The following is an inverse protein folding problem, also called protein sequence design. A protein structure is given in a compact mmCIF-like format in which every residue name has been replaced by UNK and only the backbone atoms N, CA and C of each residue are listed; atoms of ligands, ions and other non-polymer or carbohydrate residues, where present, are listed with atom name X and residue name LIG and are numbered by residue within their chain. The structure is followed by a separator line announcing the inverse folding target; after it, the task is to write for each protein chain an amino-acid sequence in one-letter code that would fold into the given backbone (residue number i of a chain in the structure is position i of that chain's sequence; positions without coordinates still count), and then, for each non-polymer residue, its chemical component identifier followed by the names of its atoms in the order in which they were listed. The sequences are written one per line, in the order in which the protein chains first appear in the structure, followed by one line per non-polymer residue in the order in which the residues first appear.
data_IF_053759604859
#
_entry.id   IF_053759604859
#
_cell.length_a   1.000
_cell.length_b   1.000
_cell.length_c   1.000
_cell.angle_alpha   90.00
_cell.angle_beta   90.00
_cell.angle_gamma   90.00
#
_symmetry.space_group_name_H-M   'P 1'
#
loop_
_entity.id
_entity.type
_entity.pdbx_description
1 polymer ?
#
# COMPACT_ATOMS: atom_id res chain seq x y z
N UNK A 1 78.85 46.33 -20.40
CA UNK A 1 79.54 46.32 -19.22
C UNK A 1 77.68 46.14 -18.45
N UNK A 2 78.31 44.82 -17.48
CA UNK A 2 77.29 43.82 -16.35
C UNK A 2 75.76 43.96 -16.57
N UNK A 3 75.43 42.84 -17.17
CA UNK A 3 74.37 41.74 -15.47
C UNK A 3 74.29 42.38 -14.79
N UNK A 4 73.17 41.82 -14.66
CA UNK A 4 72.27 41.29 -13.43
C UNK A 4 71.35 40.69 -13.39
N UNK A 5 71.28 39.29 -12.87
CA UNK A 5 69.33 38.66 -13.12
C UNK A 5 69.81 38.24 -11.68
N UNK A 6 68.48 38.33 -10.96
CA UNK A 6 67.98 38.01 -9.41
C UNK A 6 66.68 38.37 -9.25
N UNK A 7 65.67 37.38 -8.86
CA UNK A 7 66.03 35.88 -8.54
C UNK A 7 64.54 35.56 -7.90
N UNK A 8 64.25 34.37 -8.35
CA UNK A 8 62.93 33.44 -8.64
C UNK A 8 63.40 32.39 -7.29
N UNK A 9 62.62 32.46 -6.14
CA UNK A 9 62.10 31.78 -4.88
C UNK A 9 61.68 31.88 -4.31
N UNK A 10 60.01 31.80 -4.03
CA UNK A 10 60.04 31.17 -2.40
C UNK A 10 58.40 31.09 -2.01
N UNK A 11 57.51 29.53 -1.89
CA UNK A 11 56.79 29.44 -1.04
C UNK A 11 55.37 28.93 -1.71
N UNK A 12 55.43 27.49 -2.06
CA UNK A 12 54.26 26.59 -1.93
C UNK A 12 54.64 25.27 -2.05
N UNK A 13 54.79 24.88 -1.04
CA UNK A 13 54.96 23.11 -0.65
C UNK A 13 54.17 23.28 0.84
N UNK A 14 53.59 21.88 0.68
CA UNK A 14 52.77 21.31 1.31
C UNK A 14 51.52 21.82 2.62
N UNK A 15 50.52 21.52 1.88
CA UNK A 15 49.13 21.70 2.57
C UNK A 15 48.06 20.31 1.94
N UNK A 16 48.32 19.90 0.98
CA UNK A 16 47.30 19.26 0.10
C UNK A 16 47.61 17.86 -0.34
N UNK A 17 47.29 17.28 0.77
CA UNK A 17 46.71 15.79 1.06
C UNK A 17 45.90 14.87 2.06
N UNK A 18 44.98 16.23 3.16
CA UNK A 18 44.27 14.95 3.79
C UNK A 18 42.45 15.15 3.44
N UNK A 19 41.94 15.98 2.26
CA UNK A 19 40.94 15.78 2.18
C UNK A 19 40.17 15.01 1.18
N UNK A 20 40.89 14.12 1.02
CA UNK A 20 40.47 13.08 -0.09
C UNK A 20 39.58 11.68 0.60
N UNK A 21 40.26 11.38 2.11
CA UNK A 21 39.81 9.97 2.71
C UNK A 21 38.66 10.28 3.66
N UNK A 22 38.23 11.75 3.79
CA UNK A 22 37.09 11.88 4.52
C UNK A 22 35.38 11.48 3.39
N UNK A 23 36.01 11.80 2.02
CA UNK A 23 34.95 11.71 1.17
C UNK A 23 34.56 10.39 0.54
N UNK A 24 35.52 9.52 0.91
CA UNK A 24 35.24 7.73 0.33
C UNK A 24 34.37 6.57 1.43
N UNK A 25 34.76 7.22 2.91
CA UNK A 25 33.39 6.94 3.81
C UNK A 25 31.77 6.96 3.39
N UNK A 26 31.84 8.14 2.93
CA UNK A 26 30.33 8.50 3.00
C UNK A 26 29.52 7.72 1.76
N UNK A 27 30.41 7.32 0.92
CA UNK A 27 29.91 6.16 -0.36
C UNK A 27 29.25 4.97 0.44
N UNK A 28 29.92 4.05 1.12
CA UNK A 28 29.59 3.08 1.66
C UNK A 28 28.47 2.71 2.31
N UNK A 29 27.83 4.06 2.85
CA UNK A 29 26.43 4.27 3.49
C UNK A 29 25.38 4.34 2.18
N UNK A 30 25.57 4.38 0.68
CA UNK A 30 24.28 5.21 -0.17
C UNK A 30 23.58 3.76 -0.59
N UNK A 31 24.43 2.43 -0.15
CA UNK A 31 23.51 1.24 -0.56
C UNK A 31 22.68 0.73 0.92
N UNK A 32 22.93 1.37 2.35
CA UNK A 32 22.71 0.85 3.79
C UNK A 32 21.14 1.67 4.26
N UNK A 33 20.20 1.58 3.13
CA UNK A 33 18.57 2.05 3.73
C UNK A 33 18.33 1.09 4.84
N UNK A 34 18.19 1.94 5.79
CA UNK A 34 17.67 1.33 6.97
C UNK A 34 16.03 0.17 6.81
N UNK A 35 15.63 1.03 5.72
CA UNK A 35 14.13 0.12 5.34
C UNK A 35 14.29 -1.38 4.95
N UNK A 36 15.56 -1.51 4.67
CA UNK A 36 16.04 -2.73 3.23
C UNK A 36 17.19 -3.38 4.64
N UNK A 37 17.23 -3.43 6.27
CA UNK A 37 17.89 -3.93 6.89
C UNK A 37 18.65 -4.98 6.67
N UNK A 38 17.45 -6.00 6.14
CA UNK A 38 17.75 -7.29 6.17
C UNK A 38 18.67 -8.04 5.07
N UNK A 39 18.97 -6.62 4.02
CA UNK A 39 19.96 -7.30 2.91
C UNK A 39 20.68 -6.47 2.43
N UNK A 40 21.72 -5.57 3.47
CA UNK A 40 22.62 -4.75 3.80
C UNK A 40 23.99 -5.50 4.07
N UNK A 41 23.73 -6.33 5.30
CA UNK A 41 24.47 -7.30 6.06
C UNK A 41 24.06 -8.56 6.84
N UNK A 42 23.66 -9.61 6.31
CA UNK A 42 23.03 -10.63 7.19
C UNK A 42 23.92 -11.01 7.58
N UNK A 43 25.13 -11.21 7.44
CA UNK A 43 26.12 -12.50 7.28
C UNK A 43 25.99 -13.85 7.15
N UNK A 44 24.76 -13.96 6.41
CA UNK A 44 24.07 -14.85 5.92
C UNK A 44 24.03 -15.22 4.40
N UNK A 45 24.51 -16.31 3.98
CA UNK A 45 25.02 -16.65 2.58
C UNK A 45 23.73 -16.97 1.58
N UNK A 46 22.80 -17.04 2.47
CA UNK A 46 21.40 -17.46 1.67
C UNK A 46 20.26 -16.44 1.97
N UNK A 47 20.37 -14.75 1.94
CA UNK A 47 19.71 -13.68 2.19
C UNK A 47 20.40 -12.97 0.56
N UNK A 48 19.78 -12.65 0.07
CA UNK A 48 20.06 -12.06 -1.13
C UNK A 48 19.99 -10.59 -0.50
N UNK A 49 21.79 -9.96 -1.46
CA UNK A 49 22.22 -8.82 -0.58
C UNK A 49 21.99 -7.81 -1.27
N UNK A 50 21.67 -6.19 -0.80
CA UNK A 50 22.09 -5.01 -1.68
C UNK A 50 24.01 -5.16 -2.00
N UNK A 51 24.12 -4.44 -2.77
CA UNK A 51 25.58 -4.14 -3.44
C UNK A 51 25.79 -2.79 -1.87
N UNK A 52 26.97 -3.24 -1.85
CA UNK A 52 27.58 -2.37 -0.33
C UNK A 52 27.86 -0.66 -0.93
N UNK A 53 28.01 -0.49 -2.16
CA UNK A 53 28.70 0.18 -3.04
C UNK A 53 27.15 0.60 -4.38
N UNK A 54 27.14 1.83 -4.82
CA UNK A 54 26.40 1.66 -6.07
C UNK A 54 26.99 1.18 -6.94
N UNK A 55 26.42 0.37 -7.69
CA UNK A 55 27.49 -0.31 -8.95
C UNK A 55 26.36 -0.15 -9.91
N UNK A 56 26.83 0.25 -11.57
CA UNK A 56 26.05 0.03 -12.64
C UNK A 56 26.30 -1.20 -13.19
N UNK A 57 24.70 -1.65 -13.10
CA UNK A 57 23.94 -2.87 -13.87
C UNK A 57 23.42 -2.49 -15.26
N UNK A 58 23.57 -3.30 -16.27
CA UNK A 58 23.07 -2.91 -17.45
C UNK A 58 21.78 -3.91 -17.50
N UNK A 59 21.70 -4.84 -16.58
CA UNK A 59 20.45 -6.22 -16.99
C UNK A 59 19.60 -6.58 -16.24
N UNK A 60 19.10 -5.47 -14.78
CA UNK A 60 18.29 -5.88 -13.98
C UNK A 60 16.86 -6.02 -14.97
N UNK A 61 16.40 -7.24 -14.20
CA UNK A 61 14.81 -7.54 -14.91
C UNK A 61 13.48 -6.72 -14.63
N UNK A 62 13.70 -6.68 -13.14
CA UNK A 62 12.75 -5.82 -12.70
C UNK A 62 13.02 -4.53 -12.18
N UNK A 63 13.44 -3.92 -11.75
CA UNK A 63 14.12 -2.53 -11.41
C UNK A 63 15.17 -2.09 -13.17
N UNK A 64 14.25 -1.62 -14.20
CA UNK A 64 14.98 -2.07 -15.41
C UNK A 64 15.41 -0.33 -15.68
N UNK A 65 14.64 0.68 -14.98
CA UNK A 65 15.27 1.98 -14.74
C UNK A 65 16.63 2.37 -14.20
N UNK A 66 16.84 1.51 -13.55
CA UNK A 66 18.52 1.65 -13.44
C UNK A 66 19.31 1.35 -14.46
N UNK A 67 18.40 0.34 -14.87
CA UNK A 67 20.04 0.00 -16.29
C UNK A 67 20.71 0.95 -16.53
N UNK A 68 22.10 0.47 -16.40
CA UNK A 68 22.97 1.68 -16.65
C UNK A 68 23.61 2.80 -16.16
N UNK A 69 22.55 2.65 -14.90
CA UNK A 69 22.78 3.80 -13.70
C UNK A 69 23.30 3.19 -12.75
N UNK A 70 24.39 3.92 -12.07
CA UNK A 70 24.68 3.24 -10.02
C UNK A 70 23.47 3.29 -9.76
N UNK A 71 23.24 1.86 -9.13
CA UNK A 71 22.47 1.21 -8.37
C UNK A 71 22.56 0.50 -7.44
N UNK A 72 21.59 -0.08 -5.80
CA UNK A 72 22.37 -0.40 -5.17
C UNK A 72 21.72 -2.07 -5.17
N UNK A 73 21.10 -2.45 -6.15
CA UNK A 73 20.34 -3.43 -6.60
C UNK A 73 21.35 -4.52 -7.67
N UNK A 74 21.03 -5.56 -7.44
CA UNK A 74 21.70 -6.29 -8.31
C UNK A 74 21.11 -7.99 -8.67
N UNK A 75 21.43 -8.75 -9.82
CA UNK A 75 20.01 -9.73 -9.69
C UNK A 75 20.10 -10.68 -8.62
N UNK A 76 20.79 -11.07 -7.93
CA UNK A 76 20.85 -11.52 -6.35
C UNK A 76 19.15 -11.20 -5.65
N UNK A 77 18.92 -10.31 -6.11
CA UNK A 77 17.77 -9.42 -5.01
C UNK A 77 16.77 -9.15 -5.83
N UNK A 78 16.48 -9.39 -6.95
CA UNK A 78 15.56 -9.68 -8.14
C UNK A 78 14.93 -10.64 -7.65
N UNK A 79 15.53 -11.85 -7.18
CA UNK A 79 14.69 -12.89 -6.79
C UNK A 79 13.83 -12.21 -5.44
N UNK A 80 13.97 -11.66 -4.63
CA UNK A 80 13.29 -11.28 -3.58
C UNK A 80 12.59 -10.23 -3.98
N UNK A 81 12.46 -9.26 -4.33
CA UNK A 81 12.21 -8.22 -4.97
C UNK A 81 10.45 -8.85 -5.86
N UNK A 82 10.96 -9.47 -6.67
CA UNK A 82 9.78 -10.88 -7.32
C UNK A 82 9.11 -11.43 -6.17
N UNK A 83 9.62 -12.08 -5.10
CA UNK A 83 8.80 -12.61 -4.06
C UNK A 83 7.95 -12.32 -3.19
N UNK A 84 8.59 -10.70 -2.80
CA UNK A 84 7.60 -9.61 -1.96
C UNK A 84 6.56 -8.75 -3.20
N UNK A 85 6.68 -8.51 -4.35
CA UNK A 85 5.50 -8.26 -5.58
C UNK A 85 4.74 -9.37 -5.39
N UNK A 86 5.06 -10.68 -5.81
CA UNK A 86 3.63 -11.44 -5.64
C UNK A 86 3.19 -11.71 -4.24
N UNK A 87 3.64 -11.40 -3.58
CA UNK A 87 3.03 -11.73 -2.25
C UNK A 87 2.20 -10.55 -2.02
N UNK A 88 2.35 -9.30 -2.41
CA UNK A 88 1.43 -8.27 -1.93
C UNK A 88 0.33 -8.82 -3.09
N UNK A 89 0.70 -8.91 -4.30
CA UNK A 89 -0.48 -9.59 -5.65
C UNK A 89 -1.31 -10.64 -5.04
N UNK A 90 -0.78 -11.44 -4.93
CA UNK A 90 -1.75 -12.96 -3.92
C UNK A 90 -2.53 -12.35 -2.65
N UNK A 91 -2.30 -11.47 -2.44
CA UNK A 91 -2.86 -10.78 -0.81
C UNK A 91 -4.35 -10.32 -1.27
N UNK A 92 -4.01 -9.37 -2.51
CA UNK A 92 -4.99 -8.36 -3.09
C UNK A 92 -5.88 -9.15 -3.96
N UNK A 93 -5.77 -10.12 -4.89
CA UNK A 93 -6.31 -10.95 -5.58
C UNK A 93 -7.09 -12.18 -4.60
N UNK A 94 -6.51 -12.23 -3.30
CA UNK A 94 -7.27 -12.75 -2.17
C UNK A 94 -8.51 -12.22 -1.70
N UNK A 95 -8.34 -10.84 -1.55
CA UNK A 95 -9.29 -10.31 -1.15
C UNK A 95 -10.65 -10.30 -2.42
N UNK A 96 -10.29 -10.12 -3.63
CA UNK A 96 -11.24 -9.64 -4.48
C UNK A 96 -11.98 -11.37 -4.82
N UNK A 97 -11.07 -12.45 -4.46
CA UNK A 97 -11.70 -13.97 -4.15
C UNK A 97 -12.73 -13.94 -3.54
N UNK A 98 -12.33 -13.61 -2.33
CA UNK A 98 -13.50 -13.76 -1.26
C UNK A 98 -14.64 -13.48 -1.42
N UNK A 99 -14.09 -11.91 -2.05
CA UNK A 99 -15.81 -11.08 -2.06
C UNK A 99 -16.37 -12.14 -3.26
N UNK A 100 -15.71 -12.81 -4.35
CA UNK A 100 -16.50 -13.54 -5.32
C UNK A 100 -16.72 -14.72 -4.63
N UNK A 101 -16.17 -15.22 -3.78
CA UNK A 101 -16.55 -16.39 -2.88
C UNK A 101 -18.00 -16.38 -1.99
N UNK A 102 -18.28 -15.42 -1.09
CA UNK A 102 -19.05 -14.56 -0.76
C UNK A 102 -20.49 -14.73 -1.52
N UNK A 103 -20.44 -13.75 -2.83
CA UNK A 103 -21.32 -13.17 -3.72
C UNK A 103 -22.13 -15.14 -4.13
N UNK A 104 -21.01 -15.93 -4.33
CA UNK A 104 -21.32 -17.10 -5.19
C UNK A 104 -22.46 -18.31 -4.05
N UNK A 105 -21.50 -17.79 -2.60
CA UNK A 105 -22.79 -18.16 -1.18
C UNK A 105 -24.35 -17.54 -1.14
N UNK A 106 -24.11 -16.51 -1.43
CA UNK A 106 -25.74 -15.44 -1.37
C UNK A 106 -26.15 -15.96 -2.60
N UNK A 107 -25.78 -16.60 -3.75
CA UNK A 107 -26.73 -16.73 -5.10
C UNK A 107 -26.79 -18.26 -4.46
N UNK A 108 -25.93 -19.16 -4.09
CA UNK A 108 -26.63 -20.52 -3.54
C UNK A 108 -27.93 -20.30 -2.76
N UNK A 109 -27.29 -19.64 -2.02
CA UNK A 109 -28.76 -19.02 -0.45
C UNK A 109 -30.23 -18.40 -1.27
N UNK A 110 -29.80 -17.73 -2.58
CA UNK A 110 -31.22 -17.80 -3.04
C UNK A 110 -31.91 -18.67 -3.88
N UNK A 111 -31.41 -19.86 -4.20
CA UNK A 111 -31.96 -21.02 -4.54
C UNK A 111 -32.70 -21.92 -3.63
N UNK A 112 -32.66 -21.58 -2.07
CA UNK A 112 -33.45 -22.01 -0.82
C UNK A 112 -34.37 -22.29 -1.12
N UNK A 113 -34.91 -23.18 0.17
CA UNK A 113 -36.32 -22.66 1.03
C UNK A 113 -36.19 -21.39 1.90
N UNK A 114 -35.11 -21.46 2.46
CA UNK A 114 -35.05 -20.49 3.02
C UNK A 114 -35.49 -19.06 2.68
N UNK A 115 -35.01 -18.93 1.45
CA UNK A 115 -35.16 -17.37 0.52
C UNK A 115 -36.63 -17.71 0.31
N UNK A 116 -36.95 -18.72 0.15
CA UNK A 116 -38.60 -18.74 -1.06
C UNK A 116 -39.37 -18.47 0.42
N UNK A 117 -39.22 -18.46 1.31
CA UNK A 117 -40.00 -18.47 2.15
C UNK A 117 -39.95 -17.45 3.16
N UNK A 118 -38.94 -16.16 3.03
CA UNK A 118 -38.84 -15.31 3.57
C UNK A 118 -39.80 -14.15 3.04
N UNK A 119 -40.09 -13.10 4.11
CA UNK A 119 -41.24 -12.41 3.96
C UNK A 119 -40.15 -11.03 2.55
N UNK A 120 -41.42 -10.21 1.56
CA UNK A 120 -41.29 -9.55 0.46
C UNK A 120 -40.08 -8.62 0.97
N UNK A 121 -40.07 -8.02 2.08
CA UNK A 121 -39.00 -6.71 2.09
C UNK A 121 -37.37 -7.31 2.65
N UNK A 122 -37.67 -8.27 3.18
CA UNK A 122 -36.09 -9.10 3.32
C UNK A 122 -35.67 -9.39 1.65
N UNK A 123 -36.56 -10.38 1.23
CA UNK A 123 -36.06 -10.57 -0.03
C UNK A 123 -35.58 -9.13 -0.96
N UNK A 124 -36.07 -8.01 -0.83
CA UNK A 124 -35.76 -6.66 -1.00
C UNK A 124 -34.26 -6.44 -0.60
N UNK A 125 -34.16 -6.72 0.43
CA UNK A 125 -33.08 -6.16 0.96
C UNK A 125 -31.69 -7.59 0.93
N UNK A 126 -32.12 -8.73 0.53
CA UNK A 126 -31.63 -9.63 0.32
C UNK A 126 -30.92 -9.45 -1.54
N UNK A 127 -31.54 -9.02 -2.26
CA UNK A 127 -31.21 -8.88 -4.05
C UNK A 127 -30.21 -7.54 -4.20
N UNK A 128 -30.85 -7.02 -3.32
CA UNK A 128 -29.72 -5.43 -2.98
C UNK A 128 -28.58 -5.86 -2.66
N UNK A 129 -28.34 -6.43 -1.65
CA UNK A 129 -26.89 -7.29 -1.16
C UNK A 129 -26.10 -7.69 -2.56
N UNK A 130 -26.77 -8.67 -3.01
CA UNK A 130 -26.14 -9.28 -3.70
C UNK A 130 -25.89 -8.41 -5.42
N UNK A 131 -26.76 -7.71 -5.82
CA UNK A 131 -26.30 -6.71 -6.67
C UNK A 131 -25.15 -5.92 -6.56
N UNK A 132 -25.19 -5.49 -5.33
CA UNK A 132 -24.06 -4.30 -4.78
C UNK A 132 -22.77 -4.82 -5.20
N UNK A 133 -22.40 -6.39 -5.00
CA UNK A 133 -21.19 -7.17 -5.13
C UNK A 133 -20.55 -6.59 -6.92
N UNK A 134 -21.55 -6.87 -8.28
CA UNK A 134 -21.11 -6.44 -9.14
C UNK A 134 -20.41 -5.07 -9.54
N UNK A 135 -20.71 -3.88 -9.21
CA UNK A 135 -19.75 -2.61 -9.14
C UNK A 135 -18.33 -2.77 -8.76
N UNK A 136 -18.06 -3.74 -7.31
CA UNK A 136 -16.80 -4.03 -6.32
C UNK A 136 -16.28 -4.67 -7.32
N UNK A 137 -17.05 -5.73 -8.13
CA UNK A 137 -15.96 -6.94 -8.80
C UNK A 137 -15.73 -6.34 -9.98
N UNK A 138 -16.08 -5.80 -11.04
CA UNK A 138 -16.10 -4.87 -12.06
C UNK A 138 -14.96 -3.66 -11.65
N UNK A 139 -14.97 -3.00 -10.57
CA UNK A 139 -13.61 -2.12 -11.02
C UNK A 139 -12.51 -2.77 -10.33
N UNK A 140 -12.63 -3.91 -9.57
CA UNK A 140 -11.35 -4.15 -8.74
C UNK A 140 -10.03 -4.59 -9.61
N UNK A 141 -10.12 -5.17 -10.44
CA UNK A 141 -8.64 -5.17 -11.40
C UNK A 141 -8.34 -3.82 -11.89
N UNK A 142 -8.98 -3.00 -12.12
CA UNK A 142 -8.30 -1.82 -11.78
C UNK A 142 -7.35 -1.36 -11.07
N UNK A 143 -8.04 -1.42 -9.70
CA UNK A 143 -7.55 -0.56 -8.67
C UNK A 143 -6.63 -1.61 -7.98
N UNK A 144 -6.67 -2.54 -8.41
CA UNK A 144 -5.61 -3.92 -8.04
C UNK A 144 -4.05 -3.17 -8.73
N UNK A 145 -4.45 -3.27 -10.50
CA UNK A 145 -2.98 -2.83 -10.99
C UNK A 145 -2.44 -1.63 -10.72
N UNK A 146 -3.51 -0.29 -10.27
CA UNK A 146 -2.82 0.95 -9.46
C UNK A 146 -2.31 1.09 -8.44
N UNK A 147 -2.41 -0.02 -7.39
CA UNK A 147 -1.98 -0.34 -6.32
C UNK A 147 -0.69 -1.07 -6.38
N UNK A 148 -0.90 -2.42 -7.41
CA UNK A 148 0.25 -3.04 -7.72
C UNK A 148 1.31 -2.15 -8.26
N UNK A 149 1.43 -1.31 -9.27
CA UNK A 149 2.04 -0.10 -9.88
C UNK A 149 2.93 0.73 -8.74
N UNK A 150 2.00 0.86 -7.44
CA UNK A 150 2.59 2.33 -6.48
C UNK A 150 3.77 0.47 -5.84
N UNK A 151 3.46 -0.73 -5.59
CA UNK A 151 4.23 -1.51 -5.08
C UNK A 151 5.31 -1.93 -5.58
N UNK A 152 5.07 -1.81 -6.70
CA UNK A 152 6.53 -2.09 -7.98
C UNK A 152 7.20 -1.21 -7.69
N UNK A 153 7.12 0.45 -7.59
CA UNK A 153 8.08 1.55 -7.69
C UNK A 153 8.99 1.19 -5.82
N UNK A 154 7.70 1.08 -4.72
CA UNK A 154 8.00 1.04 -3.59
C UNK A 154 9.21 -0.22 -3.30
N UNK A 155 9.12 -1.60 -4.29
CA UNK A 155 9.99 -1.86 -3.93
C UNK A 155 11.00 -1.86 -4.91
N UNK A 156 10.96 -1.16 -5.93
CA UNK A 156 12.20 -0.30 -6.48
C UNK A 156 13.29 0.86 -6.15
N UNK A 157 12.33 0.96 -4.95
CA UNK A 157 13.25 2.15 -4.50
C UNK A 157 14.71 1.76 -3.70
N UNK A 158 14.57 -0.03 -3.08
CA UNK A 158 15.82 -0.04 -2.56
C UNK A 158 16.91 -0.28 -3.43
N UNK A 159 16.87 0.21 -4.92
CA UNK A 159 17.78 0.33 -5.65
C UNK A 159 18.21 1.77 -5.80
N UNK A 160 17.70 2.51 -4.94
CA UNK A 160 18.31 4.30 -5.40
C UNK A 160 19.44 4.60 -4.00
N UNK A 161 20.33 5.02 -4.89
CA UNK A 161 21.59 5.20 -3.62
C UNK A 161 21.49 6.47 -2.94
N UNK A 162 20.59 7.31 -2.89
CA UNK A 162 20.60 8.69 -2.49
C UNK A 162 19.04 8.27 -1.63
N UNK A 163 19.00 7.10 -1.12
CA UNK A 163 17.92 7.10 -0.80
C UNK A 163 17.01 8.23 0.50
N UNK A 164 18.49 8.04 1.55
CA UNK A 164 18.22 9.21 2.68
C UNK A 164 17.90 10.98 1.88
N UNK A 165 17.59 11.32 0.82
CA UNK A 165 16.82 12.63 0.51
C UNK A 165 15.52 12.39 0.16
N UNK A 166 14.83 10.76 0.52
CA UNK A 166 14.03 11.06 -0.11
C UNK A 166 13.35 10.01 1.45
N UNK A 167 13.51 10.37 2.28
CA UNK A 167 13.43 9.90 3.87
C UNK A 167 13.06 10.69 4.88
N UNK A 168 12.11 10.48 5.75
CA UNK A 168 12.52 11.34 6.75
C UNK A 168 13.14 10.42 8.08
N UNK A 169 13.99 10.64 8.41
CA UNK A 169 14.77 9.89 9.58
C UNK A 169 15.54 10.60 10.69
N UNK A 170 14.89 9.72 11.83
CA UNK A 170 15.13 10.28 13.55
C UNK A 170 16.79 10.82 13.71
N UNK A 171 17.20 11.38 14.56
CA UNK A 171 18.83 11.50 15.28
C UNK A 171 19.54 10.33 15.34
N UNK A 172 18.57 9.68 15.30
CA UNK A 172 19.13 7.88 15.47
C UNK A 172 19.60 7.26 14.54
N UNK A 173 19.10 7.87 13.22
CA UNK A 173 19.37 7.67 11.78
C UNK A 173 18.26 6.59 11.21
N UNK A 174 17.24 6.46 12.18
CA UNK A 174 16.33 4.94 11.54
C UNK A 174 15.12 5.96 10.95
N UNK A 175 14.40 5.27 9.76
CA UNK A 175 13.69 6.10 8.86
C UNK A 175 12.30 5.60 9.40
N UNK A 176 11.65 7.02 9.85
CA UNK A 176 9.89 7.29 10.09
C UNK A 176 9.14 7.05 9.76
N UNK A 177 9.57 7.61 7.68
CA UNK A 177 8.45 7.87 6.94
C UNK A 177 9.13 8.13 5.35
N UNK A 178 8.41 7.61 4.03
CA UNK A 178 8.90 7.81 3.10
C UNK A 178 8.28 9.21 2.48
N UNK A 179 9.34 9.81 1.62
CA UNK A 179 8.17 11.42 1.47
C UNK A 179 7.87 10.72 -0.51
N UNK A 180 6.65 10.09 0.03
CA UNK A 180 5.77 9.98 -0.93
C UNK A 180 5.23 10.88 -1.98
N UNK A 181 5.25 11.00 -3.08
CA UNK A 181 5.16 12.22 -3.86
C UNK A 181 3.17 12.40 -3.93
N UNK A 182 2.49 13.03 -3.72
CA UNK A 182 0.95 13.45 -3.72
C UNK A 182 0.30 12.85 -5.10
N UNK A 183 1.10 13.32 -5.83
CA UNK A 183 0.64 12.67 -7.37
C UNK A 183 0.33 11.02 -7.47
N UNK A 184 1.40 10.46 -6.62
CA UNK A 184 1.25 8.73 -6.78
C UNK A 184 -0.21 8.27 -5.26
N UNK A 185 -0.32 9.17 -4.61
CA UNK A 185 -1.80 9.11 -3.98
C UNK A 185 -2.96 9.14 -4.92
N UNK A 186 -2.31 10.12 -5.59
CA UNK A 186 -3.55 10.60 -6.37
C UNK A 186 -4.24 9.98 -7.82
N UNK A 187 -2.91 9.20 -8.21
CA UNK A 187 -3.31 8.04 -9.20
C UNK A 187 -3.57 6.56 -8.62
N UNK A 188 -3.39 6.22 -7.75
CA UNK A 188 -3.82 5.11 -6.82
C UNK A 188 -5.52 5.20 -6.71
N UNK A 189 -5.85 6.49 -6.14
CA UNK A 189 -7.33 6.71 -5.64
C UNK A 189 -8.40 7.23 -7.14
N UNK A 190 -7.62 7.50 -7.79
CA UNK A 190 -8.74 7.59 -9.20
C UNK A 190 -8.88 6.39 -9.88
N UNK A 191 -8.16 5.06 -9.82
CA UNK A 191 -8.37 3.53 -9.95
C UNK A 191 -9.35 3.01 -8.75
N UNK A 192 -9.11 3.76 -7.45
CA UNK A 192 -9.62 2.63 -6.59
C UNK A 192 -10.45 3.24 -5.59
N UNK A 193 -10.43 4.67 -5.63
CA UNK A 193 -11.80 5.39 -5.10
C UNK A 193 -12.92 5.31 -5.85
N UNK A 194 -13.61 4.49 -7.03
CA UNK A 194 -14.69 3.98 -7.27
C UNK A 194 -14.93 2.54 -6.40
N UNK A 195 -13.86 1.98 -6.82
CA UNK A 195 -13.77 0.38 -5.94
C UNK A 195 -14.36 0.40 -4.59
N UNK A 196 -13.28 1.49 -3.84
CA UNK A 196 -13.62 1.85 -2.36
C UNK A 196 -15.19 1.84 -1.43
N UNK A 197 -15.80 2.96 -2.61
CA UNK A 197 -17.27 3.23 -2.47
C UNK A 197 -18.02 2.30 -2.75
N UNK A 198 -18.20 1.21 -3.90
CA UNK A 198 -18.48 0.22 -4.47
C UNK A 198 -18.34 -0.74 -3.35
N UNK A 199 -17.34 -1.06 -2.91
CA UNK A 199 -16.90 -1.86 -1.42
C UNK A 199 -17.89 -1.95 -0.41
N UNK A 200 -17.89 -0.49 0.04
CA UNK A 200 -18.67 0.07 1.16
C UNK A 200 -20.22 -0.12 1.44
N UNK A 201 -20.80 0.47 0.10
CA UNK A 201 -22.45 0.11 -0.13
C UNK A 201 -22.24 -1.50 -0.20
N UNK A 202 -21.47 -2.38 -0.29
CA UNK A 202 -21.81 -3.52 -0.57
C UNK A 202 -21.56 -4.03 0.93
N UNK A 203 -20.83 -3.40 1.96
CA UNK A 203 -20.96 -3.74 2.91
C UNK A 203 -22.39 -3.30 3.97
N UNK A 204 -22.42 -2.36 3.47
CA UNK A 204 -23.66 -1.62 3.92
C UNK A 204 -25.19 -2.54 3.39
N UNK A 205 -24.85 -2.71 2.20
CA UNK A 205 -26.42 -3.59 1.84
C UNK A 205 -26.56 -5.09 2.46
N UNK A 206 -25.12 -5.54 2.57
CA UNK A 206 -25.00 -6.89 3.04
C UNK A 206 -25.30 -6.52 4.57
N UNK A 207 -24.90 -5.80 5.34
CA UNK A 207 -25.40 -5.26 6.84
C UNK A 207 -26.95 -5.45 7.14
N UNK A 208 -27.71 -5.05 6.20
CA UNK A 208 -29.05 -4.52 5.95
C UNK A 208 -29.65 -6.16 5.78
N UNK A 209 -29.08 -7.38 5.17
CA UNK A 209 -30.46 -8.00 5.34
C UNK A 209 -29.71 -9.06 6.21
N UNK A 210 -31.09 -9.60 7.19
CA UNK A 210 -30.46 -10.96 7.62
C UNK A 210 -30.30 -12.08 6.85
N UNK A 211 -30.54 -12.28 5.79
CA UNK A 211 -30.19 -13.52 4.72
C UNK A 211 -29.16 -13.02 4.63
N UNK A 212 -28.19 -11.90 4.04
CA UNK A 212 -27.34 -12.04 3.28
C UNK A 212 -25.72 -11.96 4.23
N UNK A 213 -26.44 -12.09 5.79
CA UNK A 213 -25.42 -12.22 6.86
C UNK A 213 -25.57 -13.62 6.89
N UNK A 214 -26.06 -14.74 6.77
CA UNK A 214 -26.09 -15.97 7.15
C UNK A 214 -25.04 -16.81 6.85
N UNK A 215 -24.15 -16.30 5.58
CA UNK A 215 -23.23 -17.22 5.19
C UNK A 215 -21.52 -17.31 6.54
N UNK A 216 -21.04 -18.06 6.44
CA UNK A 216 -20.52 -17.82 7.86
C UNK A 216 -18.89 -17.59 7.33
N UNK A 217 -18.84 -17.60 5.99
CA UNK A 217 -17.52 -16.87 5.03
C UNK A 217 -17.33 -15.36 5.64
N UNK A 218 -16.40 -14.87 5.88
CA UNK A 218 -15.93 -13.45 6.11
C UNK A 218 -15.77 -12.51 4.75
N UNK A 219 -16.29 -11.54 5.19
CA UNK A 219 -15.94 -10.42 4.17
C UNK A 219 -14.37 -9.71 4.26
N UNK A 220 -13.95 -9.26 2.93
CA UNK A 220 -13.04 -8.76 3.17
C UNK A 220 -12.35 -7.41 3.83
N UNK A 221 -11.44 -7.13 4.98
CA UNK A 221 -11.90 -5.80 5.03
C UNK A 221 -11.01 -4.91 4.44
N UNK A 222 -11.76 -3.79 3.74
CA UNK A 222 -11.61 -2.54 2.90
C UNK A 222 -11.18 -1.64 3.14
N UNK A 223 -11.26 -1.37 4.24
CA UNK A 223 -11.09 -0.12 5.04
C UNK A 223 -9.87 0.92 4.54
N UNK A 224 -8.71 0.15 4.17
CA UNK A 224 -7.75 1.21 3.54
C UNK A 224 -8.31 1.78 2.33
N UNK A 225 -9.59 1.74 1.67
CA UNK A 225 -9.59 2.05 0.49
C UNK A 225 -10.98 3.08 0.68
N UNK A 226 -11.68 3.40 1.84
CA UNK A 226 -12.65 4.00 2.37
C UNK A 226 -12.62 5.45 1.35
N UNK A 227 -11.57 6.42 1.71
CA UNK A 227 -11.50 7.35 1.11
C UNK A 227 -9.70 7.55 1.14
N UNK A 228 -9.54 8.57 0.28
CA UNK A 228 -8.58 8.39 -0.14
C UNK A 228 -7.36 8.49 0.72
N UNK A 229 -7.46 9.59 1.78
CA UNK A 229 -6.93 9.98 2.86
C UNK A 229 -6.28 8.06 3.80
N UNK A 230 -7.50 7.61 4.16
CA UNK A 230 -7.20 6.11 4.68
C UNK A 230 -6.09 5.65 3.83
N UNK A 231 -6.64 6.05 2.04
CA UNK A 231 -5.36 4.45 1.64
C UNK A 231 -4.34 5.38 1.39
N UNK A 232 -4.28 6.98 1.21
CA UNK A 232 -2.53 7.29 1.13
C UNK A 232 -1.88 7.23 1.76
N UNK A 233 -2.48 6.95 3.41
CA UNK A 233 -1.76 7.02 4.67
C UNK A 233 -1.45 5.40 5.22
N UNK A 234 -2.13 4.59 4.31
CA UNK A 234 -1.83 3.31 4.43
C UNK A 234 -0.87 2.60 3.42
N UNK A 235 -0.76 3.50 2.26
CA UNK A 235 0.02 3.17 1.20
C UNK A 235 1.56 3.38 1.74
N UNK A 236 1.49 4.79 2.49
CA UNK A 236 2.78 5.70 2.75
C UNK A 236 3.20 4.69 4.33
N UNK A 237 2.42 4.37 4.88
CA UNK A 237 2.79 4.04 6.53
C UNK A 237 2.99 1.83 6.29
N UNK A 238 2.17 1.36 5.28
CA UNK A 238 2.72 0.19 5.07
C UNK A 238 3.36 -0.24 3.87
N UNK A 239 2.97 -0.09 3.01
CA UNK A 239 3.71 -0.55 1.47
C UNK A 239 4.87 0.48 1.30
N UNK A 240 5.22 1.72 1.68
CA UNK A 240 6.41 2.39 1.63
C UNK A 240 7.36 2.14 2.56
N UNK A 241 6.84 1.71 3.79
CA UNK A 241 7.68 1.40 5.01
C UNK A 241 8.18 -0.26 5.03
N UNK A 242 7.47 -0.70 4.38
CA UNK A 242 8.01 -2.84 4.54
C UNK A 242 7.84 -2.88 2.89
N UNK A 243 8.26 -2.44 1.95
CA UNK A 243 8.35 -3.05 0.11
C UNK A 243 8.58 -4.44 -0.20
N UNK A 244 9.72 -5.38 0.77
CA UNK A 244 9.77 -6.00 0.46
C UNK A 244 9.48 -7.17 1.46
N UNK A 245 8.60 -6.63 2.41
CA UNK A 245 7.81 -7.38 4.02
C UNK A 245 6.31 -6.79 3.76
N UNK A 246 5.18 -7.65 2.96
CA UNK A 246 4.25 -7.74 3.51
C UNK A 246 3.72 -8.07 4.18
N UNK A 247 3.32 -6.90 5.42
CA UNK A 247 3.01 -6.92 6.63
C UNK A 247 1.35 -7.45 6.90
N UNK A 248 0.83 -7.85 5.99
CA UNK A 248 -0.72 -8.57 6.25
C UNK A 248 -1.29 -8.85 7.30
N UNK A 249 -1.76 -8.55 8.43
CA UNK A 249 -2.31 -9.52 9.23
C UNK A 249 -3.22 -10.70 8.90
N UNK A 250 -2.18 -11.61 9.31
CA UNK A 250 -2.46 -13.08 8.30
C UNK A 250 -4.15 -13.32 9.48
N UNK A 251 -5.09 -13.43 8.32
CA UNK A 251 -6.12 -13.68 8.16
C UNK A 251 -6.45 -15.09 9.35
N UNK A 252 -5.40 -16.00 9.49
CA UNK A 252 -5.45 -16.90 10.48
C UNK A 252 -5.44 -16.56 12.15
N UNK A 253 -4.79 -15.36 11.92
CA UNK A 253 -5.11 -14.44 13.25
C UNK A 253 -6.38 -14.05 13.57
N UNK A 254 -7.26 -12.96 12.47
CA UNK A 254 -8.24 -12.90 12.99
C UNK A 254 -9.45 -14.24 13.40
N UNK A 255 -9.21 -15.28 12.58
CA UNK A 255 -9.73 -16.49 12.89
C UNK A 255 -10.14 -17.04 14.11
N UNK A 256 -9.06 -17.02 14.62
CA UNK A 256 -8.53 -17.47 16.10
C UNK A 256 -9.07 -16.49 17.14
N UNK A 257 -8.85 -15.27 17.10
CA UNK A 257 -9.38 -14.23 17.96
C UNK A 257 -10.74 -14.41 18.17
N UNK A 258 -11.77 -14.64 16.74
CA UNK A 258 -13.18 -14.48 16.40
C UNK A 258 -13.54 -16.10 17.58
N UNK A 259 -13.03 -17.18 17.11
CA UNK A 259 -13.34 -18.49 17.71
C UNK A 259 -13.41 -17.95 19.34
N UNK A 260 -12.52 -17.57 19.75
CA UNK A 260 -12.53 -17.13 21.38
C UNK A 260 -13.64 -16.42 21.68
N UNK A 261 -13.64 -15.17 20.98
CA UNK A 261 -14.84 -14.98 21.54
C UNK A 261 -16.46 -15.05 21.45
N UNK A 262 -16.37 -16.48 20.68
CA UNK A 262 -17.86 -16.92 20.59
C UNK A 262 -17.84 -18.14 21.67
N UNK A 263 -17.37 -18.48 22.55
CA UNK A 263 -17.19 -19.52 23.30
C UNK A 263 -17.69 -19.04 24.75
N UNK A 264 -19.13 -18.08 25.24
CA UNK A 264 -19.63 -18.18 26.77
C UNK A 264 -20.60 -17.42 26.61
N UNK A 265 -21.96 -17.80 25.59
CA UNK A 265 -23.09 -16.79 25.77
C UNK A 265 -24.00 -18.32 25.73
N UNK A 266 -24.19 -18.45 27.14
CA UNK A 266 -25.53 -19.41 27.62
C UNK A 266 -26.59 -18.32 27.64
N UNK A 267 -27.68 -18.57 26.91
CA UNK A 267 -29.28 -18.43 26.83
C UNK A 267 -29.56 -17.55 28.29
N UNK A 268 -30.68 -17.32 28.08
CA UNK A 268 -30.99 -16.01 28.72
C UNK A 268 -32.32 -15.96 27.46
N UNK A 269 -33.61 -16.33 27.53
CA UNK A 269 -34.73 -16.16 27.10
C UNK A 269 -35.73 -14.94 27.29
N UNK A 270 -35.51 -14.14 27.12
CA UNK A 270 -37.02 -12.85 27.40
C UNK A 270 -37.54 -12.92 25.93
N UNK A 271 -39.12 -13.00 26.17
CA UNK A 271 -39.71 -12.25 25.21
C UNK A 271 -40.60 -11.09 25.19
N UNK A 272 -40.85 -10.87 23.91
CA UNK A 272 -41.88 -9.23 24.23
C UNK A 272 -41.78 -8.56 22.78
N UNK A 273 -42.42 -9.16 22.32
CA UNK A 273 -43.93 -8.30 21.79
C UNK A 273 -43.73 -7.15 20.95
N UNK A 274 -44.60 -7.30 19.42
CA UNK A 274 -45.06 -6.26 18.93
C UNK A 274 -45.03 -4.92 18.73
N UNK A 275 -44.88 -3.82 18.10
CA UNK A 275 -46.01 -2.96 17.59
C UNK A 275 -45.91 -2.59 16.12
N UNK A 276 -46.12 -2.26 15.06
CA UNK A 276 -46.04 -2.31 14.13
C UNK A 276 -46.47 -0.69 13.50
N UNK A 277 -45.98 0.08 13.23
CA UNK A 277 -46.21 1.42 12.69
C UNK A 277 -46.22 2.21 11.08
N UNK A 278 -47.14 1.93 10.10
CA UNK A 278 -47.35 2.18 8.67
C UNK A 278 -47.29 3.68 8.73
N UNK A 279 -46.14 4.34 8.07
CA UNK A 279 -45.81 5.69 7.91
C UNK A 279 -46.26 6.08 6.35
N UNK A 280 -46.28 6.69 5.68
CA UNK A 280 -46.68 6.33 3.89
C UNK A 280 -46.38 8.16 3.56
N UNK A 281 -45.14 7.85 2.88
CA UNK A 281 -44.86 9.28 2.78
C UNK A 281 -43.62 9.44 1.85
N UNK A 282 -44.49 10.23 0.57
CA UNK A 282 -43.67 10.48 -0.55
C UNK A 282 -43.04 11.50 -0.52
N UNK A 283 -41.59 11.36 -0.31
CA UNK A 283 -40.69 12.65 -0.32
C UNK A 283 -39.20 12.65 -1.56
N UNK A 284 -39.07 13.05 -2.26
CA UNK A 284 -38.07 12.94 -2.96
C UNK A 284 -36.98 13.26 -1.60
N UNK A 285 -36.07 12.61 -1.68
CA UNK A 285 -34.85 13.09 -0.74
C UNK A 285 -33.87 13.89 -1.41
N UNK A 286 -33.81 15.12 -1.00
CA UNK A 286 -32.81 15.71 -1.20
C UNK A 286 -32.02 15.15 -1.07
N UNK A 287 -30.33 14.75 -2.16
CA UNK A 287 -28.87 13.87 -2.01
C UNK A 287 -28.66 15.01 -0.69
N UNK A 288 -28.42 14.04 0.52
CA UNK A 288 -27.74 14.35 1.85
C UNK A 288 -26.52 15.14 1.32
N UNK A 289 -26.45 16.23 2.19
CA UNK A 289 -25.22 17.20 2.33
C UNK A 289 -23.68 16.23 2.63
N UNK A 290 -23.96 15.36 3.31
CA UNK A 290 -22.86 14.43 3.40
C UNK A 290 -22.44 14.14 2.50
N UNK A 291 -23.13 13.74 0.57
CA UNK A 291 -22.83 12.79 0.03
C UNK A 291 -22.26 13.85 -1.21
N UNK A 292 -22.94 15.35 -0.65
CA UNK A 292 -21.82 16.79 -1.45
C UNK A 292 -20.39 16.96 -0.73
N UNK A 293 -20.39 16.52 0.50
CA UNK A 293 -19.17 16.90 1.02
C UNK A 293 -18.45 16.05 0.49
N UNK A 294 -18.72 14.65 0.90
CA UNK A 294 -17.90 13.31 0.02
C UNK A 294 -17.45 13.94 -1.15
N UNK A 295 -18.09 14.51 -2.14
CA UNK A 295 -17.39 15.11 -3.66
C UNK A 295 -17.12 16.59 -3.14
N UNK A 296 -16.95 17.03 -2.63
CA UNK A 296 -15.86 18.33 -2.15
C UNK A 296 -14.41 17.77 -2.47
N UNK A 297 -13.59 18.77 -3.10
CA UNK A 297 -12.04 18.50 -3.37
C UNK A 297 -11.53 18.58 -1.92
N UNK A 298 -11.16 17.23 -1.14
CA UNK A 298 -10.66 17.38 0.19
C UNK A 298 -9.81 18.08 0.56
N UNK A 299 -9.76 18.61 1.96
CA UNK A 299 -8.93 19.45 2.17
C UNK A 299 -7.31 18.82 2.15
N UNK A 300 -6.36 19.69 1.42
CA UNK A 300 -5.13 19.35 1.63
C UNK A 300 -4.34 18.94 2.54
N UNK A 301 -4.60 17.43 2.61
CA UNK A 301 -3.74 16.71 3.95
C UNK A 301 -2.32 17.11 3.85
N UNK A 302 -2.41 18.03 4.74
CA UNK A 302 -0.80 18.94 5.21
C UNK A 302 0.44 17.44 5.57
N UNK A 303 1.23 17.74 4.67
CA UNK A 303 1.96 16.16 5.12
C UNK A 303 2.48 16.55 6.70
N UNK A 304 2.66 15.11 7.13
CA UNK A 304 2.68 14.64 8.14
C UNK A 304 4.29 15.62 8.68
N UNK A 305 3.66 16.19 10.08
CA UNK A 305 4.29 17.20 10.79
C UNK A 305 5.70 16.20 11.21
N UNK A 306 7.09 16.16 11.50
CA UNK A 306 7.49 15.31 11.56
C UNK A 306 8.56 16.05 12.56
N UNK A 307 8.79 15.08 13.23
CA UNK A 307 9.23 15.56 14.94
C UNK A 307 10.44 16.56 15.26
N UNK A 308 10.12 17.60 15.99
CA UNK A 308 11.05 18.67 15.92
C UNK A 308 12.94 18.29 15.94
N UNK A 309 13.04 16.93 15.75
CA UNK A 309 14.21 16.44 15.27
C UNK A 309 14.44 15.94 14.41
N UNK A 310 13.65 15.54 13.47
CA UNK A 310 13.63 14.46 12.29
C UNK A 310 14.28 15.46 11.39
N UNK A 311 15.49 14.80 10.41
CA UNK A 311 16.03 15.58 9.38
C UNK A 311 14.58 15.56 8.25
N UNK A 312 14.05 16.64 7.63
CA UNK A 312 13.80 16.47 6.38
C UNK A 312 14.21 16.02 5.47
N UNK A 313 13.40 15.64 4.07
CA UNK A 313 13.88 14.78 3.17
C UNK A 313 14.01 16.10 1.92
N UNK A 314 14.77 16.05 1.58
CA UNK A 314 15.19 16.99 0.71
C UNK A 314 14.55 16.51 -0.93
N UNK A 315 14.23 15.41 -1.48
CA UNK A 315 13.66 15.16 -2.82
C UNK A 315 11.79 13.91 -2.13
N UNK A 316 10.96 13.89 -3.26
CA UNK A 316 10.22 13.51 -2.80
C UNK A 316 9.88 12.23 -3.96
N UNK A 317 9.80 10.84 -3.33
CA UNK A 317 9.91 9.99 -4.09
C UNK A 317 8.08 9.61 -5.33
N UNK A 318 8.31 9.28 -6.13
CA UNK A 318 7.06 9.15 -6.87
C UNK A 318 6.99 7.38 -7.37
N UNK A 319 6.59 6.95 -6.47
CA UNK A 319 6.45 4.89 -6.84
C UNK A 319 5.88 4.95 -7.79
N UNK A 320 5.17 5.57 -8.57
CA UNK A 320 3.88 5.32 -9.48
C UNK A 320 4.73 5.35 -11.18
N UNK A 321 5.42 6.58 -10.98
CA UNK A 321 6.95 6.66 -11.96
C UNK A 321 7.51 5.33 -12.27
N UNK A 322 8.13 5.22 -11.25
CA UNK A 322 9.34 4.23 -10.84
C UNK A 322 8.36 2.60 -11.42
N UNK A 323 7.04 2.51 -10.89
CA UNK A 323 6.52 1.33 -10.92
C UNK A 323 6.14 0.89 -12.03
N UNK A 324 5.62 1.97 -13.37
CA UNK A 324 5.38 2.28 -14.51
C UNK A 324 6.32 1.97 -15.48
N UNK A 325 7.87 2.38 -14.87
CA UNK A 325 9.21 1.87 -15.82
C UNK A 325 9.76 0.77 -15.48
N UNK A 326 9.26 0.04 -14.37
CA UNK A 326 9.93 -1.58 -13.85
C UNK A 326 9.43 -2.22 -15.16
N UNK A 327 10.11 -3.34 -14.56
CA UNK A 327 9.62 -4.49 -15.14
C UNK A 327 8.60 -5.49 -14.48
N UNK A 328 8.11 -5.35 -13.62
CA UNK A 328 7.04 -6.33 -12.86
C UNK A 328 5.84 -6.46 -14.01
N UNK A 329 5.64 -7.77 -13.74
CA UNK A 329 3.71 -8.25 -14.80
C UNK A 329 2.97 -7.07 -14.26
N UNK A 330 2.25 -6.15 -14.62
CA UNK A 330 0.99 -5.38 -13.78
C UNK A 330 0.04 -6.18 -14.47
N UNK A 331 -0.10 -6.19 -15.58
CA UNK A 331 -1.36 -7.54 -16.61
C UNK A 331 -1.24 -8.91 -16.08
N UNK A 332 -3.04 -8.96 -15.47
CA UNK A 332 -3.35 -10.16 -14.96
C UNK A 332 -2.96 -11.11 -16.62
N UNK A 333 -2.41 -11.94 -15.81
CA UNK A 333 -2.24 -13.10 -17.36
C UNK A 333 -3.76 -13.47 -17.20
N UNK A 334 -4.75 -12.97 -18.80
CA UNK A 334 -5.87 -13.74 -19.03
C UNK A 334 -6.49 -14.60 -18.89
#
# INVERSE_FOLDING_TARGET
MRRRALALALLAAGHGTAVAAVVDDLAIFQCMDPLFRSHWYSGRTDTAQLEARPVTHERLLHCRMWNGRASCCNGALEVTQQAAFDAYRVHFEGQIAMMRNYLASLEMLRETEVYSHTEVQEKGLFDRAVDSFKPALDLADGCVTAIMTFVAGMICFSCEPQWSYYVWRSGTGDVLAVQVDRKACLFVDRSCGGFGRAVQNMYMRTSESKLAKMPSLPLPASSMLDDREQMCEWLRSHVAMQPLRPSFPSQAAVRSSRALAQGDTKNDLVSGQEESQDDDGKDAYPIPEAVVRATAMPPTVAPPAAPSRATEPSLVLDPVKDGLASGFELQQAA
#
